data_IF_472832696664
#
_entry.id   IF_472832696664
#
_cell.length_a   1.000
_cell.length_b   1.000
_cell.length_c   1.000
_cell.angle_alpha   90.00
_cell.angle_beta   90.00
_cell.angle_gamma   90.00
#
_symmetry.space_group_name_H-M   'P 1'
#
loop_
_entity.id
_entity.type
_entity.pdbx_description
1 polymer ?
#
# COMPACT_ATOMS: atom_id res chain seq x y z
N UNK A 1 -22.74 -8.11 8.06
CA UNK A 1 -23.00 -8.62 7.37
C UNK A 1 -22.39 -8.64 6.09
N UNK A 2 -22.99 -8.70 5.58
CA UNK A 2 -22.48 -9.00 4.14
C UNK A 2 -22.23 -7.35 3.62
N UNK A 3 -22.18 -6.60 4.41
CA UNK A 3 -21.54 -5.61 3.62
C UNK A 3 -20.53 -5.16 4.00
N UNK A 4 -19.65 -5.74 4.09
CA UNK A 4 -18.21 -5.58 4.17
C UNK A 4 -17.81 -5.40 2.54
N UNK A 5 -18.29 -6.67 1.97
CA UNK A 5 -17.58 -6.28 0.75
C UNK A 5 -18.54 -5.07 -0.45
N UNK A 6 -19.24 -4.62 0.05
CA UNK A 6 -20.28 -3.35 -0.64
C UNK A 6 -19.20 -2.39 0.14
N UNK A 7 -18.66 -2.51 1.22
CA UNK A 7 -18.05 -1.12 1.91
C UNK A 7 -16.25 -1.59 1.47
N UNK A 8 -16.18 -2.10 1.00
CA UNK A 8 -15.06 -2.33 0.53
C UNK A 8 -14.47 -1.76 -1.22
N UNK A 9 -15.66 -2.12 -1.96
CA UNK A 9 -16.11 -1.44 -3.23
C UNK A 9 -16.12 0.14 -2.80
N UNK A 10 -16.63 0.38 -2.62
CA UNK A 10 -16.69 2.00 -1.88
C UNK A 10 -15.54 2.55 -1.60
N UNK A 11 -14.50 2.47 -0.96
CA UNK A 11 -13.46 2.41 -0.38
C UNK A 11 -12.68 2.26 -1.76
N UNK A 12 -12.63 1.59 -2.35
CA UNK A 12 -12.48 1.23 -3.79
C UNK A 12 -12.01 2.26 -4.61
N UNK A 13 -13.78 2.65 -4.54
CA UNK A 13 -13.66 4.05 -5.89
C UNK A 13 -13.23 5.33 -5.22
N UNK A 14 -12.79 5.18 -3.64
CA UNK A 14 -12.11 6.37 -3.93
C UNK A 14 -10.34 6.60 -3.73
N UNK A 15 -10.27 5.66 -4.28
CA UNK A 15 -8.64 5.76 -4.68
C UNK A 15 -8.30 6.95 -6.08
N UNK A 16 -7.78 7.54 -6.03
CA UNK A 16 -6.97 8.78 -6.13
C UNK A 16 -5.64 8.34 -7.16
N UNK A 17 -5.58 7.63 -8.37
CA UNK A 17 -4.22 7.30 -8.65
C UNK A 17 -3.08 8.80 -8.39
N UNK A 18 -3.64 10.14 -8.88
CA UNK A 18 -2.69 10.65 -8.73
C UNK A 18 -2.40 11.15 -7.60
N UNK A 19 -3.17 11.32 -6.37
CA UNK A 19 -2.42 11.16 -4.69
C UNK A 19 -1.53 10.17 -4.76
N UNK A 20 -2.17 8.49 -5.18
CA UNK A 20 -1.47 7.68 -4.42
C UNK A 20 0.15 7.76 -5.14
N UNK A 21 0.06 8.01 -6.66
CA UNK A 21 1.00 8.20 -7.39
C UNK A 21 1.95 9.53 -6.99
N UNK A 22 1.92 10.54 -6.16
CA UNK A 22 2.23 11.99 -5.55
C UNK A 22 2.66 11.29 -3.83
N UNK A 23 1.93 10.55 -3.33
CA UNK A 23 2.45 9.83 -1.99
C UNK A 23 3.77 9.01 -1.92
N UNK A 24 3.53 7.94 -3.31
CA UNK A 24 4.46 7.07 -3.67
C UNK A 24 6.12 7.29 -3.57
N UNK A 25 5.79 8.59 -5.24
CA UNK A 25 6.92 9.09 -5.57
C UNK A 25 8.03 9.86 -3.93
N UNK A 26 7.29 10.68 -3.22
CA UNK A 26 7.65 11.07 -2.48
C UNK A 26 8.37 10.14 -1.22
N UNK A 27 7.35 9.43 -0.82
CA UNK A 27 7.80 8.17 0.12
C UNK A 27 8.94 7.11 -0.30
N UNK A 28 9.27 7.16 -1.19
CA UNK A 28 10.21 6.48 -2.24
C UNK A 28 11.73 7.12 -2.50
N UNK A 29 11.30 8.66 -2.46
CA UNK A 29 12.78 9.48 -2.20
C UNK A 29 13.21 9.12 -0.89
N UNK A 30 12.10 9.29 0.43
CA UNK A 30 13.14 9.09 1.35
C UNK A 30 13.25 7.60 1.85
N UNK A 31 12.76 7.04 1.42
CA UNK A 31 12.86 5.37 1.73
C UNK A 31 14.14 4.43 0.80
N UNK A 32 14.49 4.89 -0.10
CA UNK A 32 15.31 4.23 -0.71
C UNK A 32 16.81 4.15 -0.08
N UNK A 33 17.08 5.22 0.38
CA UNK A 33 18.72 5.38 0.51
C UNK A 33 18.55 4.05 2.40
N UNK A 34 17.77 3.93 2.54
CA UNK A 34 17.12 2.75 3.74
C UNK A 34 17.42 1.69 3.37
N UNK A 35 16.57 1.06 2.33
CA UNK A 35 16.16 -0.12 1.88
C UNK A 35 17.72 -0.72 1.27
N UNK A 36 18.66 0.15 1.24
CA UNK A 36 19.90 -0.56 0.38
C UNK A 36 20.72 -1.03 1.82
N UNK A 37 20.54 -2.70 1.08
CA UNK A 37 21.52 -3.08 1.86
C UNK A 37 20.48 -4.07 2.86
N UNK A 38 19.29 -3.57 2.93
CA UNK A 38 18.83 -4.81 3.88
C UNK A 38 18.12 -5.63 3.57
N UNK A 39 17.57 -6.61 4.12
CA UNK A 39 16.96 -8.09 3.47
C UNK A 39 15.66 -7.72 3.15
N UNK A 40 15.00 -8.42 1.91
CA UNK A 40 14.00 -8.67 2.03
C UNK A 40 13.14 -8.69 3.02
N UNK A 41 13.00 -9.65 4.17
CA UNK A 41 11.97 -9.52 5.30
C UNK A 41 12.78 -8.07 5.86
N UNK A 42 13.33 -7.87 6.27
CA UNK A 42 13.73 -6.48 6.65
C UNK A 42 12.55 -5.60 6.07
N UNK A 43 12.52 -5.16 4.66
CA UNK A 43 11.94 -4.45 3.33
C UNK A 43 10.41 -4.76 3.80
N UNK A 44 9.81 -6.03 4.42
CA UNK A 44 8.27 -6.10 4.21
C UNK A 44 7.61 -5.87 5.68
N UNK A 45 8.66 -6.25 6.81
CA UNK A 45 8.69 -5.88 8.44
C UNK A 45 7.97 -3.89 8.51
N UNK A 46 9.15 -3.25 7.56
CA UNK A 46 9.36 -2.17 7.88
C UNK A 46 8.32 -1.73 6.93
N UNK A 47 7.73 -1.95 5.83
CA UNK A 47 6.05 -1.55 5.28
C UNK A 47 5.42 -1.75 6.30
N UNK A 48 5.38 -2.64 6.49
CA UNK A 48 3.77 -3.35 7.63
C UNK A 48 4.11 -2.25 9.11
N UNK A 49 5.08 -2.16 9.36
CA UNK A 49 4.95 -1.31 11.00
C UNK A 49 4.64 -0.15 10.16
N UNK A 50 4.76 0.51 8.83
CA UNK A 50 4.63 1.94 8.55
C UNK A 50 3.37 2.12 8.21
N UNK A 51 2.78 1.01 7.80
CA UNK A 51 1.22 1.35 6.97
C UNK A 51 0.63 1.08 8.60
N UNK A 52 0.72 -0.01 9.62
CA UNK A 52 0.05 0.49 10.85
C UNK A 52 0.17 1.69 11.84
N UNK A 53 1.41 2.08 11.44
CA UNK A 53 1.91 3.51 12.42
C UNK A 53 0.67 4.93 11.23
N UNK A 54 0.87 4.69 10.16
CA UNK A 54 0.31 5.83 9.32
C UNK A 54 -1.17 5.32 9.96
N UNK A 55 -1.78 4.14 9.70
CA UNK A 55 -3.62 4.41 10.01
C UNK A 55 -3.76 4.69 12.08
N UNK A 56 -2.41 4.24 12.38
CA UNK A 56 -3.17 4.72 14.33
C UNK A 56 -2.86 6.37 14.06
N UNK A 57 -1.72 7.03 13.19
CA UNK A 57 -1.45 8.16 13.24
C UNK A 57 -2.82 9.09 12.57
N UNK A 58 -3.70 8.39 11.52
CA UNK A 58 -4.92 8.72 11.35
C UNK A 58 -5.91 8.96 12.28
N UNK A 59 -6.20 7.96 13.42
CA UNK A 59 -7.28 8.11 14.73
C UNK A 59 -8.10 7.72 14.32
N UNK A 60 -8.27 6.86 12.94
CA UNK A 60 -9.42 5.47 12.90
C UNK A 60 -9.78 5.17 13.77
N UNK A 61 -11.53 4.57 13.32
CA UNK A 61 -12.18 4.45 14.74
C UNK A 61 -11.94 3.03 14.40
N UNK A 62 -12.47 1.61 15.55
CA UNK A 62 -11.87 0.12 15.35
C UNK A 62 -12.22 -0.48 14.03
N UNK A 63 -13.46 0.26 13.37
CA UNK A 63 -14.47 -0.20 12.65
C UNK A 63 -13.69 0.18 11.19
N UNK A 64 -13.08 1.77 11.20
CA UNK A 64 -12.63 1.94 9.89
C UNK A 64 -11.04 1.22 9.82
N UNK A 65 -10.60 0.96 10.83
CA UNK A 65 -9.15 0.06 10.98
C UNK A 65 -9.22 -1.33 10.38
N UNK A 66 -10.70 -1.80 10.53
CA UNK A 66 -10.81 -3.51 10.22
C UNK A 66 -10.88 -3.13 8.92
N UNK A 67 -11.50 -2.09 8.21
CA UNK A 67 -12.06 -2.07 6.86
C UNK A 67 -10.58 -1.73 6.42
N UNK A 68 -9.97 -0.56 6.85
CA UNK A 68 -8.57 -0.48 5.96
C UNK A 68 -7.82 -1.46 5.97
N UNK A 69 -7.85 -2.79 6.67
CA UNK A 69 -7.29 -3.78 6.65
C UNK A 69 -7.32 -4.49 5.71
N UNK A 70 -8.79 -4.83 5.79
CA UNK A 70 -9.26 -5.02 4.87
C UNK A 70 -9.41 -5.42 3.04
N UNK A 71 -9.31 -4.02 3.49
CA UNK A 71 -8.99 -3.38 2.02
C UNK A 71 -7.52 -3.08 1.72
N UNK A 72 -6.67 -3.38 2.32
CA UNK A 72 -5.12 -3.83 2.11
C UNK A 72 -5.58 -4.43 1.59
N UNK A 73 -5.86 -6.05 2.41
CA UNK A 73 -5.67 -7.68 2.11
C UNK A 73 -6.35 -7.98 0.58
N UNK A 74 -6.93 -7.38 0.22
CA UNK A 74 -7.93 -7.59 -1.03
C UNK A 74 -7.32 -6.85 -2.04
N UNK A 75 -6.03 -5.55 -2.28
CA UNK A 75 -5.46 -5.01 -3.37
C UNK A 75 -4.26 -5.41 -2.70
N UNK A 76 -3.65 -5.80 -1.92
CA UNK A 76 -2.20 -6.08 -1.96
C UNK A 76 -2.23 -7.11 -2.74
N UNK A 77 -2.58 -8.33 -2.72
CA UNK A 77 -2.12 -9.36 -3.89
C UNK A 77 -2.29 -9.45 -5.20
N UNK A 78 -3.39 -7.97 -5.86
CA UNK A 78 -3.42 -7.52 -7.08
C UNK A 78 -2.50 -6.84 -7.49
N UNK A 79 -1.76 -5.86 -6.47
CA UNK A 79 -0.71 -5.12 -7.26
C UNK A 79 0.14 -5.42 -7.21
N UNK A 80 1.02 -6.69 -5.69
CA UNK A 80 1.95 -7.21 -5.78
C UNK A 80 2.12 -8.20 -7.57
N UNK A 81 1.04 -8.88 -7.82
CA UNK A 81 1.25 -10.17 -8.72
C UNK A 81 1.46 -9.17 -9.69
N UNK A 82 0.59 -7.92 -10.35
CA UNK A 82 0.50 -7.21 -11.58
C UNK A 82 2.10 -6.77 -11.73
N UNK A 83 2.30 -5.65 -10.64
CA UNK A 83 3.43 -5.06 -10.79
C UNK A 83 4.86 -6.06 -10.69
N UNK A 84 5.10 -7.17 -10.07
CA UNK A 84 6.16 -8.22 -10.49
C UNK A 84 5.79 -8.82 -11.90
N UNK A 85 4.61 -8.89 -12.01
CA UNK A 85 4.47 -9.65 -13.36
C UNK A 85 4.62 -8.64 -14.87
N UNK A 86 4.45 -7.14 -14.28
CA UNK A 86 4.98 -6.14 -15.43
C UNK A 86 6.27 -5.39 -14.85
N UNK A 87 6.94 -6.15 -14.06
CA UNK A 87 8.35 -5.47 -13.66
C UNK A 87 9.21 -4.54 -14.22
N UNK A 88 9.51 -5.49 -15.32
CA UNK A 88 10.56 -5.35 -15.91
C UNK A 88 10.64 -3.64 -16.75
N UNK A 89 9.29 -4.37 -17.39
CA UNK A 89 8.38 -2.58 -18.00
C UNK A 89 8.66 -1.42 -17.05
N UNK A 90 7.86 -2.05 -15.84
CA UNK A 90 7.86 -0.41 -14.78
C UNK A 90 9.21 0.08 -14.80
N UNK A 91 10.47 -1.12 -14.27
CA UNK A 91 11.66 -0.84 -14.34
C UNK A 91 12.40 0.17 -15.48
N UNK A 92 11.82 -0.52 -16.28
CA UNK A 92 12.53 -0.07 -17.80
C UNK A 92 12.38 1.34 -17.82
N UNK A 93 10.62 1.57 -17.61
CA UNK A 93 10.40 2.77 -17.40
C UNK A 93 10.65 4.50 -16.84
N UNK A 94 11.12 3.61 -15.26
CA UNK A 94 11.61 4.58 -14.24
C UNK A 94 13.04 4.57 -14.61
N UNK A 95 13.71 3.92 -15.24
CA UNK A 95 15.20 4.29 -15.84
C UNK A 95 15.20 5.34 -16.64
#
# INVERSE_FOLDING_TARGET
>A
MTNISKNLDALEKTINAKKVGDIVIDALQEILPHVRGASTADIMMAYAVMIKSTLIGMELSEEEKDHAKALFDRIYPQVLVDHLLTGNQISTAVH
#
